data_IF_972319849982
#
_entry.id   IF_972319849982
#
_cell.length_a   1.000
_cell.length_b   1.000
_cell.length_c   1.000
_cell.angle_alpha   90.00
_cell.angle_beta   90.00
_cell.angle_gamma   90.00
#
_symmetry.space_group_name_H-M   'P 1'
#
loop_
_entity.id
_entity.type
_entity.pdbx_description
1 polymer ?
#
# COMPACT_ATOMS: atom_id res chain seq x y z
N UNK A 1 5.19 24.91 1.35
CA UNK A 1 6.24 24.12 1.87
C UNK A 1 7.29 24.71 2.08
N UNK A 2 7.44 25.23 3.55
CA UNK A 2 8.39 26.03 3.96
C UNK A 2 9.92 25.78 3.85
N UNK A 3 10.84 26.62 3.63
CA UNK A 3 12.14 25.91 3.30
C UNK A 3 12.71 25.74 4.48
N UNK A 4 12.67 26.13 5.78
CA UNK A 4 12.86 25.31 7.33
C UNK A 4 11.89 23.91 7.26
N UNK A 5 11.06 23.35 6.40
CA UNK A 5 10.83 22.10 6.85
C UNK A 5 11.33 21.13 6.21
N UNK A 6 11.91 21.48 4.80
CA UNK A 6 12.44 20.89 3.83
C UNK A 6 13.40 20.56 4.15
N UNK A 7 14.36 21.33 5.36
CA UNK A 7 15.74 21.26 6.00
C UNK A 7 15.89 20.70 6.89
N UNK A 8 14.37 20.60 8.04
CA UNK A 8 14.49 19.35 8.84
C UNK A 8 14.34 18.00 8.23
N UNK A 9 13.52 18.01 7.12
CA UNK A 9 12.93 16.64 6.85
C UNK A 9 14.30 16.26 5.87
N UNK A 10 15.31 16.66 4.92
CA UNK A 10 16.76 16.16 4.88
C UNK A 10 17.35 15.98 5.66
N UNK A 11 17.60 16.64 7.07
CA UNK A 11 18.77 16.25 8.17
C UNK A 11 18.22 14.63 8.62
N UNK A 12 16.71 14.37 8.85
CA UNK A 12 16.07 13.16 9.35
C UNK A 12 15.95 12.07 8.32
N UNK A 13 16.35 12.54 7.29
CA UNK A 13 16.66 11.10 6.14
C UNK A 13 18.07 11.06 6.24
N UNK A 14 19.42 12.07 6.35
CA UNK A 14 20.76 11.55 6.25
C UNK A 14 20.56 10.75 7.27
N UNK A 15 19.82 11.35 8.67
CA UNK A 15 20.28 10.35 9.86
C UNK A 15 19.55 9.25 10.33
N UNK A 16 18.29 8.97 9.80
CA UNK A 16 17.78 7.73 10.01
C UNK A 16 17.80 7.15 8.72
N UNK A 17 18.60 6.06 8.28
CA UNK A 17 18.86 5.52 6.82
C UNK A 17 17.90 4.53 6.22
N UNK A 18 16.47 4.75 7.22
CA UNK A 18 15.09 3.97 6.67
C UNK A 18 14.28 4.81 7.44
N UNK A 19 13.15 4.75 5.80
CA UNK A 19 11.80 5.66 6.51
C UNK A 19 10.90 4.57 6.17
N UNK A 20 10.00 4.63 7.15
CA UNK A 20 8.69 3.99 7.71
C UNK A 20 7.37 4.49 6.35
N UNK A 21 6.93 3.35 6.16
CA UNK A 21 6.01 3.69 4.97
C UNK A 21 4.84 2.50 5.18
N UNK A 22 3.72 2.88 4.53
CA UNK A 22 2.39 2.38 4.76
C UNK A 22 2.27 2.12 2.73
N UNK A 23 1.99 1.01 2.79
CA UNK A 23 1.86 0.67 1.24
C UNK A 23 0.22 0.30 1.30
N UNK A 24 -0.95 1.60 0.26
CA UNK A 24 -1.76 0.63 0.26
C UNK A 24 -2.06 0.52 -1.40
N UNK A 25 -3.02 -1.01 -1.95
CA UNK A 25 -3.35 -1.80 -3.07
C UNK A 25 -4.47 -1.74 -3.06
N UNK A 26 -5.51 -0.86 -4.17
CA UNK A 26 -6.82 -1.21 -3.88
C UNK A 26 -7.10 -1.55 -5.49
N UNK A 27 -7.48 -2.94 -5.65
CA UNK A 27 -8.01 -3.46 -7.19
C UNK A 27 -9.55 -3.50 -7.04
N UNK A 28 -10.01 -3.91 -8.18
CA UNK A 28 -11.02 -4.57 -8.63
C UNK A 28 -10.88 -5.86 -9.39
N UNK A 29 -11.12 -6.94 -8.46
CA UNK A 29 -11.52 -7.82 -9.66
C UNK A 29 -12.69 -8.70 -9.86
N UNK A 30 -13.04 -9.15 -10.85
CA UNK A 30 -14.60 -9.86 -10.91
C UNK A 30 -13.85 -11.67 -10.82
N UNK A 31 -14.36 -12.04 -10.51
CA UNK A 31 -14.76 -13.50 -10.22
C UNK A 31 -15.63 -14.53 -10.84
N UNK A 32 -14.98 -15.28 -11.44
CA UNK A 32 -16.30 -16.17 -12.20
C UNK A 32 -16.72 -17.60 -10.96
N UNK A 33 -17.50 -17.60 -10.20
CA UNK A 33 -17.85 -18.38 -9.73
C UNK A 33 -18.82 -19.39 -10.77
N UNK A 34 -18.59 -20.78 -11.18
CA UNK A 34 -19.60 -21.24 -12.00
C UNK A 34 -19.62 -20.53 -12.81
N UNK A 35 -21.31 -20.62 -13.88
CA UNK A 35 -21.72 -20.54 -14.78
C UNK A 35 -22.12 -18.97 -14.89
N UNK A 36 -22.04 -18.54 -13.36
CA UNK A 36 -22.32 -16.99 -12.83
C UNK A 36 -21.01 -16.02 -12.86
N UNK A 37 -21.64 -14.82 -14.00
CA UNK A 37 -20.26 -13.97 -13.55
C UNK A 37 -20.90 -13.11 -12.53
N UNK A 38 -19.80 -12.95 -11.20
CA UNK A 38 -19.85 -11.75 -10.27
C UNK A 38 -19.42 -10.32 -10.18
N UNK A 39 -20.19 -9.54 -9.64
CA UNK A 39 -19.65 -8.11 -9.69
C UNK A 39 -18.31 -8.32 -9.37
N UNK A 40 -18.01 -6.57 -10.15
CA UNK A 40 -16.38 -6.75 -9.37
C UNK A 40 -16.71 -6.11 -8.14
N UNK A 41 -15.84 -7.46 -7.44
CA UNK A 41 -15.21 -7.35 -6.04
C UNK A 41 -14.29 -5.94 -5.61
N UNK A 42 -13.83 -5.29 -4.99
CA UNK A 42 -13.13 -4.60 -4.90
C UNK A 42 -12.09 -5.04 -3.50
N UNK A 43 -10.56 -4.95 -3.57
CA UNK A 43 -9.84 -5.34 -2.68
C UNK A 43 -9.01 -4.75 -2.60
N UNK A 44 -9.04 -4.03 -1.31
CA UNK A 44 -7.68 -3.03 -0.65
C UNK A 44 -6.82 -4.04 0.40
N UNK A 45 -5.54 -3.70 0.10
CA UNK A 45 -4.46 -4.23 0.87
C UNK A 45 -3.99 -3.27 1.56
N UNK A 46 -3.80 -2.71 2.96
CA UNK A 46 -2.96 -2.11 3.14
C UNK A 46 -2.17 -2.86 4.24
N UNK A 47 -0.30 -2.82 3.79
CA UNK A 47 0.71 -3.29 4.02
C UNK A 47 1.35 -2.09 5.34
N UNK A 48 1.28 -2.39 6.61
CA UNK A 48 2.17 -1.47 7.60
C UNK A 48 3.37 -1.80 8.05
N UNK A 49 4.47 -0.92 8.12
CA UNK A 49 5.62 -1.43 9.06
C UNK A 49 6.84 -1.71 8.13
N UNK A 50 6.23 -1.17 6.77
CA UNK A 50 7.69 -1.31 5.58
C UNK A 50 8.75 -0.56 5.85
N UNK A 51 9.61 -0.59 5.75
CA UNK A 51 11.01 0.11 5.71
C UNK A 51 11.54 0.33 4.67
N UNK A 52 11.41 1.53 3.96
CA UNK A 52 12.19 1.98 2.78
C UNK A 52 13.79 2.64 3.05
N UNK A 53 14.50 2.02 2.42
CA UNK A 53 15.78 2.73 2.60
C UNK A 53 15.80 3.74 2.00
N UNK A 54 16.31 5.09 2.61
CA UNK A 54 16.16 6.45 1.77
C UNK A 54 17.20 6.59 0.63
N UNK A 55 16.35 6.83 -0.64
CA UNK A 55 16.85 6.74 -1.71
C UNK A 55 17.95 7.85 -1.83
N UNK A 56 19.62 7.40 -2.11
CA UNK A 56 21.06 7.68 -2.11
C UNK A 56 21.16 7.97 -3.82
N UNK A 57 20.29 8.86 -4.39
CA UNK A 57 20.68 9.30 -5.75
C UNK A 57 19.34 8.27 -6.78
N UNK A 58 19.83 8.23 -7.76
CA UNK A 58 18.76 8.21 -9.17
C UNK A 58 18.47 6.56 -8.88
N UNK A 59 18.59 5.41 -8.17
CA UNK A 59 18.53 4.15 -8.39
C UNK A 59 17.61 3.47 -7.36
N UNK A 60 16.72 2.75 -7.81
CA UNK A 60 15.85 2.23 -7.09
C UNK A 60 16.04 1.79 -5.41
N UNK A 61 15.13 2.11 -5.10
CA UNK A 61 15.84 1.57 -3.71
C UNK A 61 14.78 0.57 -3.10
N UNK A 62 15.71 -0.41 -2.14
CA UNK A 62 14.85 -1.86 -1.85
C UNK A 62 14.37 -1.39 -0.77
N UNK A 63 12.68 -1.88 -0.45
CA UNK A 63 11.87 -1.69 0.96
C UNK A 63 11.84 -3.07 1.77
N UNK A 64 12.65 -3.17 2.55
CA UNK A 64 12.38 -4.30 3.60
C UNK A 64 10.79 -4.62 3.98
N UNK A 65 9.96 -5.93 3.85
CA UNK A 65 8.85 -6.47 3.75
C UNK A 65 8.96 -7.36 4.83
N UNK A 66 10.13 -7.95 5.39
CA UNK A 66 9.83 -9.27 6.28
C UNK A 66 9.53 -8.91 7.21
N UNK A 67 8.89 -8.03 7.80
CA UNK A 67 8.14 -7.39 8.69
C UNK A 67 6.40 -6.88 8.53
N UNK A 68 6.52 -6.81 7.08
CA UNK A 68 4.88 -6.11 6.91
C UNK A 68 3.73 -6.93 7.17
N UNK A 69 2.95 -5.85 8.35
CA UNK A 69 1.90 -6.56 8.44
C UNK A 69 0.85 -6.20 7.60
N UNK A 70 0.33 -7.08 6.51
CA UNK A 70 -0.61 -6.57 5.35
C UNK A 70 -2.85 -6.51 6.29
N UNK A 71 -3.38 -6.07 5.89
CA UNK A 71 -4.58 -6.14 6.08
C UNK A 71 -5.45 -5.94 5.14
N UNK A 72 -6.56 -7.16 4.39
CA UNK A 72 -7.01 -7.51 3.45
C UNK A 72 -8.40 -6.80 3.85
N UNK A 73 -9.07 -5.96 3.32
CA UNK A 73 -10.35 -5.22 3.63
C UNK A 73 -10.65 -6.23 1.73
N UNK A 74 -12.00 -6.70 1.92
CA UNK A 74 -13.18 -6.98 0.93
C UNK A 74 -13.83 -5.52 1.13
N UNK A 75 -14.33 -5.16 -0.40
CA UNK A 75 -15.65 -4.52 -0.48
C UNK A 75 -16.31 -5.17 -1.68
N UNK A 76 -17.23 -5.45 -1.28
CA UNK A 76 -18.42 -6.18 -1.95
C UNK A 76 -19.64 -5.55 -2.00
N UNK A 77 -20.09 -4.94 -2.82
CA UNK A 77 -21.45 -4.15 -2.84
C UNK A 77 -22.65 -5.69 -3.08
N UNK A 78 -23.11 -5.60 -2.05
CA UNK A 78 -23.62 -6.53 -1.82
C UNK A 78 -25.08 -7.01 -2.73
N UNK A 79 -24.29 -8.23 -3.36
CA UNK A 79 -25.76 -8.58 -4.46
C UNK A 79 -27.37 -8.93 -3.45
N UNK A 80 -27.87 -7.88 -4.09
CA UNK A 80 -29.75 -8.86 -3.54
C UNK A 80 -29.51 -10.03 -4.88
N UNK A 81 -28.98 -11.20 -3.88
CA UNK A 81 -29.17 -12.81 -4.54
C UNK A 81 -31.38 -12.76 -4.06
N UNK A 82 -31.52 -12.11 -4.87
CA UNK A 82 -33.17 -12.44 -5.07
C UNK A 82 -33.26 -14.22 -5.69
N UNK A 83 -33.57 -14.82 -4.88
CA UNK A 83 -34.20 -16.01 -5.36
C UNK A 83 -35.26 -15.95 -6.54
#
# INVERSE_FOLDING_TARGET
MDSTSVSVLKSDLKNKKSLPMKIELDTKVKVKIGGLKTNKVGVRVLCEGIKAAVPTGKKATMATTSNANCKVDLRIKIWKWTF
#
